data_IF_113356500300
#
_entry.id   IF_113356500300
#
_cell.length_a   1.000
_cell.length_b   1.000
_cell.length_c   1.000
_cell.angle_alpha   90.00
_cell.angle_beta   90.00
_cell.angle_gamma   90.00
#
_symmetry.space_group_name_H-M   'P 1'
#
loop_
_entity.id
_entity.type
_entity.pdbx_description
1 polymer ?
#
# COMPACT_ATOMS: atom_id res chain seq x y z
N UNK A 1 -1.99 9.90 -15.98
CA UNK A 1 -2.34 10.37 -14.75
C UNK A 1 -0.85 11.41 -14.07
N UNK A 2 -0.24 12.06 -15.06
CA UNK A 2 1.70 11.82 -14.31
C UNK A 2 1.48 13.56 -13.32
N UNK A 3 -0.17 13.97 -12.81
CA UNK A 3 -0.36 14.88 -12.12
C UNK A 3 -1.54 14.77 -11.06
N UNK A 4 -1.51 13.44 -10.27
CA UNK A 4 -2.82 13.36 -8.96
C UNK A 4 -1.64 13.73 -8.27
N UNK A 5 -1.28 15.16 -7.06
CA UNK A 5 -1.01 15.37 -5.80
C UNK A 5 -1.27 13.83 -4.81
N UNK A 6 -0.80 12.31 -4.95
CA UNK A 6 -0.99 11.78 -4.07
C UNK A 6 -0.35 11.71 -2.48
N UNK A 7 0.26 13.02 -1.93
CA UNK A 7 0.97 12.60 -0.86
C UNK A 7 -0.17 12.30 0.07
N UNK A 8 -1.28 12.26 -0.18
CA UNK A 8 -2.06 11.99 1.13
C UNK A 8 -2.78 10.71 1.01
N UNK A 9 -2.10 10.06 -0.11
CA UNK A 9 -2.28 8.04 0.25
C UNK A 9 -2.26 7.56 1.21
N UNK A 10 -3.22 6.76 1.32
CA UNK A 10 -3.25 5.90 2.53
C UNK A 10 -2.64 4.86 2.24
N UNK A 11 -2.12 4.29 1.29
CA UNK A 11 -1.21 2.94 0.79
C UNK A 11 0.00 3.19 0.49
N UNK A 12 0.63 4.15 -0.55
CA UNK A 12 1.77 4.21 -1.29
C UNK A 12 2.52 5.51 -1.06
N UNK A 13 2.18 6.55 -0.18
CA UNK A 13 2.55 7.79 0.09
C UNK A 13 3.79 7.84 1.47
N UNK A 14 4.69 8.05 1.05
CA UNK A 14 5.52 8.51 2.21
C UNK A 14 5.31 9.84 3.38
N UNK A 15 4.73 10.67 2.38
CA UNK A 15 4.45 11.84 3.22
C UNK A 15 2.84 11.18 4.06
N UNK A 16 2.22 10.76 3.62
CA UNK A 16 1.04 10.65 5.05
C UNK A 16 1.67 9.66 6.03
N UNK A 17 1.77 10.41 6.85
CA UNK A 17 2.64 9.57 8.49
C UNK A 17 1.33 8.95 9.04
N UNK A 18 0.18 8.43 8.80
CA UNK A 18 -0.53 7.68 9.69
C UNK A 18 -1.40 6.77 8.27
N UNK A 19 -0.58 6.47 7.26
CA UNK A 19 -1.01 5.96 6.55
C UNK A 19 0.36 4.30 5.70
N UNK A 20 0.11 3.49 5.43
CA UNK A 20 0.93 2.16 5.31
C UNK A 20 2.15 2.01 4.63
N UNK A 21 2.28 3.52 4.11
CA UNK A 21 3.70 3.83 3.32
C UNK A 21 4.21 2.76 2.44
N UNK A 22 4.00 2.46 1.87
CA UNK A 22 4.69 0.86 0.64
C UNK A 22 5.25 1.58 -0.14
N UNK A 23 6.44 1.38 -0.39
CA UNK A 23 6.98 1.35 -1.70
C UNK A 23 7.18 0.18 -2.23
N UNK A 24 6.01 0.69 -3.69
CA UNK A 24 6.21 -0.22 -4.41
C UNK A 24 7.27 -0.19 -5.67
N UNK A 25 8.07 -1.25 -5.82
CA UNK A 25 8.91 -1.49 -7.08
C UNK A 25 8.56 -2.50 -7.91
N UNK A 26 8.85 -2.04 -9.31
CA UNK A 26 8.78 -2.80 -10.61
C UNK A 26 9.87 -4.05 -10.58
N UNK A 27 9.87 -4.91 -10.66
CA UNK A 27 10.22 -6.19 -10.80
C UNK A 27 9.81 -7.33 -11.81
N UNK A 28 10.35 -6.81 -13.13
CA UNK A 28 10.25 -7.78 -14.50
C UNK A 28 8.41 -7.16 -14.95
N UNK A 29 8.14 -7.95 -15.18
CA UNK A 29 6.37 -8.05 -15.73
C UNK A 29 5.58 -7.73 -14.48
N UNK A 30 6.05 -7.38 -13.01
CA UNK A 30 5.26 -7.57 -11.83
C UNK A 30 6.01 -5.99 -10.77
N UNK A 31 4.95 -5.91 -10.12
CA UNK A 31 5.30 -5.14 -9.18
C UNK A 31 5.58 -5.50 -7.53
N UNK A 32 6.53 -5.20 -6.94
CA UNK A 32 6.48 -6.09 -5.39
C UNK A 32 6.45 -4.49 -4.23
N UNK A 33 5.84 -4.98 -3.10
CA UNK A 33 6.17 -4.00 -1.92
C UNK A 33 6.26 -4.70 -0.78
N UNK A 34 6.74 -4.40 0.15
CA UNK A 34 6.90 -4.88 1.51
C UNK A 34 6.26 -3.99 2.58
N UNK A 35 4.96 -4.58 3.36
CA UNK A 35 4.76 -4.32 4.39
C UNK A 35 4.28 -5.01 5.69
N UNK A 36 4.96 -4.71 6.72
CA UNK A 36 4.99 -5.51 7.83
C UNK A 36 4.06 -4.68 8.62
N UNK A 37 2.88 -5.56 9.11
CA UNK A 37 1.71 -4.90 10.11
C UNK A 37 2.19 -4.81 11.37
N UNK A 38 1.55 -3.32 12.05
CA UNK A 38 1.75 -3.48 13.12
C UNK A 38 0.53 -3.67 14.40
N UNK A 39 0.30 -3.70 15.41
CA UNK A 39 -1.48 -3.71 16.57
C UNK A 39 -2.28 -2.78 15.88
N UNK A 40 -1.79 -1.74 15.21
CA UNK A 40 -2.89 -0.86 14.89
C UNK A 40 -3.38 -1.28 13.57
N UNK A 41 -2.90 -2.42 12.97
CA UNK A 41 -3.73 -2.92 11.60
C UNK A 41 -4.47 -4.06 11.89
N UNK A 42 -4.99 -4.44 13.44
CA UNK A 42 -5.50 -5.65 13.48
C UNK A 42 -6.93 -6.16 13.23
N UNK A 43 -7.69 -6.65 12.99
CA UNK A 43 -9.14 -6.95 13.13
C UNK A 43 -9.54 -7.89 14.64
N UNK A 44 -9.05 -8.90 14.63
CA UNK A 44 -8.77 -10.22 15.32
C UNK A 44 -7.52 -10.06 16.17
N UNK A 45 -7.25 -10.17 17.15
CA UNK A 45 -5.77 -10.48 18.21
C UNK A 45 -4.80 -10.77 17.63
N UNK A 46 -4.03 -10.62 16.84
CA UNK A 46 -3.05 -11.16 16.15
C UNK A 46 -2.76 -11.41 15.03
N UNK A 47 -4.03 -10.88 14.19
CA UNK A 47 -4.60 -10.90 13.04
C UNK A 47 -4.64 -9.58 11.85
N UNK A 48 -3.95 -9.38 10.81
CA UNK A 48 -4.01 -8.02 10.22
C UNK A 48 -5.89 -8.11 9.38
N UNK A 49 -6.18 -6.97 9.89
CA UNK A 49 -7.48 -6.29 9.58
C UNK A 49 -7.90 -6.45 7.73
N UNK A 50 -9.00 -7.38 7.20
CA UNK A 50 -8.84 -7.52 5.95
C UNK A 50 -9.22 -6.92 5.21
N UNK A 51 -9.65 -5.37 5.44
CA UNK A 51 -9.30 -3.95 4.78
C UNK A 51 -8.17 -3.56 4.32
N UNK A 52 -7.01 -3.80 5.15
CA UNK A 52 -5.90 -3.25 5.12
C UNK A 52 -4.92 -3.87 4.21
N UNK A 53 -5.35 -5.53 3.95
CA UNK A 53 -4.98 -6.39 3.04
C UNK A 53 -5.53 -6.29 1.86
N UNK A 54 -6.59 -5.56 1.64
CA UNK A 54 -7.23 -5.23 0.33
C UNK A 54 -7.01 -4.11 -0.03
N UNK A 55 -6.45 -3.15 1.26
CA UNK A 55 -5.91 -1.66 0.44
C UNK A 55 -4.73 -2.08 -0.21
N UNK A 56 -4.22 -2.78 0.44
CA UNK A 56 -2.57 -3.38 -0.29
C UNK A 56 -2.74 -3.91 -1.90
N UNK A 57 -3.71 -4.85 -1.50
CA UNK A 57 -3.81 -5.48 -3.00
C UNK A 57 -4.20 -4.31 -4.30
N UNK A 58 -5.17 -3.45 -3.84
CA UNK A 58 -6.24 -2.38 -4.49
C UNK A 58 -4.45 -1.62 -5.02
N UNK A 59 -3.89 -0.78 -4.52
CA UNK A 59 -2.95 -0.19 -4.44
C UNK A 59 -1.53 -0.86 -5.39
N UNK A 60 -0.74 -2.45 -5.39
CA UNK A 60 -0.34 -3.22 -5.83
C UNK A 60 -0.75 -3.20 -7.17
N UNK A 61 -2.30 -3.79 -7.75
CA UNK A 61 -2.68 -4.02 -9.15
C UNK A 61 -2.52 -2.47 -9.80
N UNK A 62 -2.70 -1.39 -8.94
CA UNK A 62 -3.00 0.20 -9.55
C UNK A 62 -1.34 0.44 -9.98
N UNK A 63 -0.35 -0.20 -9.47
CA UNK A 63 0.90 0.19 -9.74
C UNK A 63 1.38 -0.82 -10.75
N UNK A 64 0.87 -2.32 -10.90
CA UNK A 64 1.25 -2.91 -12.17
C UNK A 64 0.34 -2.64 -13.33
N UNK A 65 -0.53 -1.76 -13.23
CA UNK A 65 -0.84 -1.39 -14.75
C UNK A 65 -0.32 -0.09 -14.85
N UNK A 66 -0.06 0.50 -13.87
CA UNK A 66 0.55 2.10 -13.98
C UNK A 66 1.72 2.55 -14.44
N UNK A 67 2.55 1.32 -14.23
CA UNK A 67 4.05 1.10 -14.49
C UNK A 67 4.81 0.35 -15.48
#
# INVERSE_FOLDING_TARGET
>A
MKNLNHHHCFVCSEENVKGLQVDFKPRGNKVVGIFTPTEDHQSYDGITHGGVLSSLLDAAMNRAILE
#
